data_IF_093690937695
#
_entry.id   IF_093690937695
#
_cell.length_a   1.000
_cell.length_b   1.000
_cell.length_c   1.000
_cell.angle_alpha   90.00
_cell.angle_beta   90.00
_cell.angle_gamma   90.00
#
_symmetry.space_group_name_H-M   'P 1'
#
loop_
_entity.id
_entity.type
_entity.pdbx_description
1 polymer ?
#
# COMPACT_ATOMS: atom_id res chain seq x y z
N UNK A 1 -7.87 -86.16 22.72
CA UNK A 1 -8.22 -84.86 23.26
C UNK A 1 -7.96 -83.23 22.04
N UNK A 2 -8.78 -83.09 21.84
CA UNK A 2 -9.19 -82.11 21.23
C UNK A 2 -9.51 -80.49 21.48
N UNK A 3 -8.54 -79.44 20.87
CA UNK A 3 -8.73 -78.21 21.60
C UNK A 3 -9.11 -77.50 20.11
N UNK A 4 -10.39 -77.23 20.04
CA UNK A 4 -10.75 -76.86 19.06
C UNK A 4 -11.00 -74.89 19.59
N UNK A 5 -10.48 -74.17 19.85
CA UNK A 5 -11.33 -72.90 19.66
C UNK A 5 -11.39 -72.14 18.31
N UNK A 6 -12.09 -71.94 17.89
CA UNK A 6 -12.12 -71.05 16.64
C UNK A 6 -12.67 -69.83 17.06
N UNK A 7 -11.62 -68.75 17.34
CA UNK A 7 -12.37 -67.73 17.59
C UNK A 7 -11.62 -66.27 16.16
N UNK A 8 -12.32 -66.44 15.31
CA UNK A 8 -12.25 -65.74 14.25
C UNK A 8 -12.85 -64.41 14.28
N UNK A 9 -12.48 -63.61 15.04
CA UNK A 9 -12.56 -61.98 15.50
C UNK A 9 -12.26 -61.45 14.17
N UNK A 10 -12.64 -60.99 13.21
CA UNK A 10 -12.17 -59.72 12.07
C UNK A 10 -12.55 -58.59 12.68
N UNK A 11 -11.98 -58.02 13.43
CA UNK A 11 -11.58 -56.71 14.02
C UNK A 11 -11.23 -55.85 12.12
N UNK A 12 -11.86 -55.34 11.26
CA UNK A 12 -12.03 -54.56 10.70
C UNK A 12 -11.65 -53.10 11.31
N UNK A 13 -10.79 -52.65 11.68
CA UNK A 13 -10.41 -51.34 11.81
C UNK A 13 -10.77 -50.50 10.68
N UNK A 14 -11.42 -49.72 10.84
CA UNK A 14 -11.54 -48.96 9.52
C UNK A 14 -10.90 -47.47 10.02
N UNK A 15 -9.94 -47.34 9.17
CA UNK A 15 -8.98 -45.96 9.48
C UNK A 15 -9.87 -44.97 9.05
N UNK A 16 -10.69 -44.43 9.30
CA UNK A 16 -10.93 -42.82 9.47
C UNK A 16 -10.26 -41.82 9.08
N UNK A 17 -9.70 -41.91 7.81
CA UNK A 17 -8.84 -40.71 7.52
C UNK A 17 -9.90 -39.72 7.57
N UNK A 18 -9.47 -38.56 8.53
CA UNK A 18 -10.03 -37.46 8.56
C UNK A 18 -8.95 -36.51 7.64
N UNK A 19 -9.31 -36.24 6.34
CA UNK A 19 -8.62 -35.57 5.60
C UNK A 19 -8.86 -33.97 6.01
N UNK A 20 -8.60 -33.40 7.10
CA UNK A 20 -8.65 -32.42 7.56
C UNK A 20 -8.34 -31.13 6.33
N UNK A 21 -9.03 -30.45 5.49
CA UNK A 21 -8.64 -29.75 5.08
C UNK A 21 -8.25 -28.31 5.41
N UNK A 22 -7.14 -28.24 5.91
CA UNK A 22 -6.60 -26.84 6.40
C UNK A 22 -6.83 -26.08 4.93
N UNK A 23 -7.87 -25.32 5.06
CA UNK A 23 -8.17 -24.19 4.23
C UNK A 23 -6.93 -22.81 4.67
N UNK A 24 -6.18 -22.98 4.20
CA UNK A 24 -5.25 -21.85 4.27
C UNK A 24 -6.03 -20.77 3.98
N UNK A 25 -6.59 -19.92 4.77
CA UNK A 25 -7.22 -18.29 4.30
C UNK A 25 -6.33 -17.77 4.09
N UNK A 26 -6.07 -17.69 2.49
CA UNK A 26 -5.11 -16.45 1.92
C UNK A 26 -6.21 -15.32 2.40
N UNK A 27 -5.46 -14.97 4.14
CA UNK A 27 -5.80 -13.05 4.21
C UNK A 27 -4.81 -12.71 3.38
N UNK A 28 -5.24 -12.10 2.16
CA UNK A 28 -5.38 -11.46 1.43
C UNK A 28 -5.11 -10.07 1.68
N UNK A 29 -4.10 -9.28 2.63
CA UNK A 29 -4.34 -7.87 2.24
C UNK A 29 -4.84 -6.94 1.64
N UNK A 30 -6.02 -6.84 1.50
CA UNK A 30 -6.91 -6.09 0.26
C UNK A 30 -7.20 -4.90 1.31
N UNK A 31 -5.79 -4.06 0.74
CA UNK A 31 -5.55 -2.40 0.72
C UNK A 31 -6.85 -2.27 0.20
N UNK A 32 -7.51 -1.20 0.59
CA UNK A 32 -9.02 -0.85 0.36
C UNK A 32 -8.60 0.12 -1.07
N UNK A 33 -8.71 -0.98 -2.01
CA UNK A 33 -8.65 -0.64 -3.41
C UNK A 33 -9.94 0.65 -3.57
N UNK A 34 -10.03 1.56 -4.15
CA UNK A 34 -11.17 2.78 -4.06
C UNK A 34 -11.81 1.40 -5.30
N UNK A 35 -13.05 2.00 -5.26
CA UNK A 35 -14.24 1.26 -6.10
C UNK A 35 -14.23 1.61 -7.15
N UNK A 36 -13.70 2.53 -7.18
CA UNK A 36 -13.84 3.95 -8.93
C UNK A 36 -12.51 3.90 -8.80
N UNK A 37 -12.03 3.85 -9.96
CA UNK A 37 -10.07 4.78 -10.48
C UNK A 37 -10.74 5.91 -10.08
N UNK A 38 -9.37 6.93 -10.13
CA UNK A 38 -9.75 8.36 -10.01
C UNK A 38 -9.81 9.07 -11.03
N UNK A 39 -10.67 10.23 -10.91
CA UNK A 39 -10.86 10.67 -12.50
C UNK A 39 -10.85 12.29 -12.04
N UNK A 40 -9.70 12.52 -11.46
CA UNK A 40 -9.47 13.94 -10.93
C UNK A 40 -8.15 14.03 -10.08
N UNK A 41 -7.25 14.71 -10.37
CA UNK A 41 -5.88 15.04 -9.98
C UNK A 41 -6.54 15.34 -7.53
N UNK A 42 -7.13 15.41 -7.75
CA UNK A 42 -7.79 16.19 -6.29
C UNK A 42 -7.83 14.66 -5.13
N UNK A 43 -8.41 13.89 -6.19
CA UNK A 43 -8.31 12.51 -5.65
C UNK A 43 -7.01 11.99 -5.59
N UNK A 44 -5.97 11.81 -6.47
CA UNK A 44 -4.61 11.30 -6.82
C UNK A 44 -4.09 12.30 -5.13
N UNK A 45 -4.01 13.55 -4.90
CA UNK A 45 -3.48 13.97 -3.70
C UNK A 45 -4.01 13.69 -2.69
N UNK A 46 -5.14 13.33 -2.44
CA UNK A 46 -5.87 12.83 -1.18
C UNK A 46 -5.34 11.42 -1.13
N UNK A 47 -4.80 10.79 -1.65
CA UNK A 47 -4.72 9.43 -2.18
C UNK A 47 -3.24 9.21 -1.63
N UNK A 48 -2.52 10.08 -1.69
CA UNK A 48 -0.56 10.25 -2.13
C UNK A 48 -0.48 10.73 -0.46
N UNK A 49 -1.70 11.70 0.05
CA UNK A 49 -1.68 12.41 1.35
C UNK A 49 -2.27 11.09 2.45
N UNK A 50 -2.63 10.45 2.22
CA UNK A 50 -3.03 8.95 3.18
C UNK A 50 -2.14 8.14 2.94
N UNK A 51 -1.42 8.00 2.23
CA UNK A 51 -0.10 6.96 2.06
C UNK A 51 0.81 7.04 2.68
N UNK A 52 1.09 8.96 2.94
CA UNK A 52 1.98 9.69 3.56
C UNK A 52 2.68 8.90 5.13
N UNK A 53 3.87 8.53 4.83
CA UNK A 53 4.75 7.66 5.77
C UNK A 53 5.39 8.58 6.58
N UNK A 54 5.26 9.34 7.75
CA UNK A 54 5.77 10.37 8.70
C UNK A 54 7.07 9.54 8.93
N UNK A 55 8.45 10.53 8.90
CA UNK A 55 9.46 10.12 9.54
C UNK A 55 9.63 10.89 10.95
N UNK A 56 10.53 10.12 11.57
CA UNK A 56 10.47 10.23 12.94
C UNK A 56 11.38 11.63 13.18
N UNK A 57 10.73 12.85 13.14
CA UNK A 57 11.39 14.29 13.39
C UNK A 57 11.29 15.50 14.47
N UNK A 58 11.88 15.50 15.05
CA UNK A 58 11.60 16.77 16.05
C UNK A 58 10.23 18.02 15.78
N UNK A 59 10.59 18.11 14.52
CA UNK A 59 9.90 19.00 14.04
C UNK A 59 8.78 19.14 13.13
N UNK A 60 7.84 19.64 12.86
CA UNK A 60 6.60 19.13 12.11
C UNK A 60 6.88 19.69 10.79
N UNK A 61 7.57 18.97 9.89
CA UNK A 61 8.12 19.15 8.07
C UNK A 61 6.87 18.81 7.45
N UNK A 62 6.88 20.01 6.61
CA UNK A 62 5.98 19.73 5.31
C UNK A 62 6.98 19.88 4.00
N UNK A 63 6.40 19.20 2.93
CA UNK A 63 7.51 19.01 1.56
C UNK A 63 6.31 19.31 0.59
N UNK A 64 7.45 19.57 -0.29
CA UNK A 64 6.20 19.87 -1.63
C UNK A 64 6.46 18.91 -2.66
N UNK A 65 5.94 17.77 -3.20
CA UNK A 65 6.66 16.78 -4.46
C UNK A 65 6.37 17.17 -5.65
N UNK A 66 7.29 17.86 -6.66
CA UNK A 66 6.51 17.45 -8.05
C UNK A 66 6.91 16.10 -8.62
N UNK A 67 5.96 15.49 -9.24
CA UNK A 67 5.86 14.21 -9.66
C UNK A 67 5.12 13.73 -11.07
N UNK A 68 5.31 13.23 -11.55
CA UNK A 68 5.01 12.93 -13.21
C UNK A 68 4.23 11.20 -13.22
N UNK A 69 3.07 11.10 -13.84
CA UNK A 69 2.34 10.12 -13.49
C UNK A 69 2.23 9.41 -15.08
N UNK A 70 2.58 7.83 -15.14
CA UNK A 70 2.07 7.49 -16.33
C UNK A 70 0.35 7.42 -16.58
N UNK A 71 0.14 7.31 -18.24
CA UNK A 71 -1.28 6.74 -18.28
C UNK A 71 -1.56 5.57 -17.42
N UNK A 72 -1.14 4.73 -16.45
CA UNK A 72 -1.34 3.88 -16.23
C UNK A 72 -1.26 3.82 -14.19
N UNK A 73 -0.77 5.32 -14.23
CA UNK A 73 -0.85 5.84 -12.57
C UNK A 73 0.69 5.02 -11.89
N UNK A 74 1.07 4.74 -12.72
CA UNK A 74 2.78 4.71 -11.95
C UNK A 74 3.67 5.99 -12.44
N UNK A 75 4.35 6.07 -10.98
CA UNK A 75 5.78 6.90 -11.54
C UNK A 75 6.24 7.15 -12.14
N UNK A 76 6.33 8.22 -12.72
CA UNK A 76 7.57 8.14 -14.17
C UNK A 76 8.40 9.50 -13.79
N UNK A 77 9.85 8.65 -14.09
CA UNK A 77 11.20 9.43 -13.18
C UNK A 77 11.39 9.41 -11.67
N UNK A 78 12.08 10.14 -11.57
CA UNK A 78 12.08 10.72 -9.84
C UNK A 78 11.51 11.87 -10.01
N UNK A 79 10.85 11.58 -8.42
CA UNK A 79 10.22 13.02 -7.76
C UNK A 79 10.97 14.00 -7.63
N UNK A 80 10.58 15.62 -7.69
CA UNK A 80 11.21 16.03 -7.16
C UNK A 80 10.64 17.06 -6.15
N UNK A 81 12.04 16.43 -5.27
CA UNK A 81 11.06 17.76 -3.96
C UNK A 81 11.44 19.61 -4.28
N UNK A 82 10.18 20.26 -4.05
CA UNK A 82 10.25 21.18 -4.74
C UNK A 82 10.56 22.19 -3.37
N UNK A 83 9.84 21.69 -2.39
CA UNK A 83 10.17 22.74 -1.09
C UNK A 83 10.41 21.59 -0.07
N UNK A 84 10.82 22.09 0.99
CA UNK A 84 10.67 21.54 2.59
C UNK A 84 11.07 22.94 3.35
N UNK A 85 9.97 22.02 4.98
CA UNK A 85 10.29 23.26 5.83
C UNK A 85 11.83 23.98 6.20
N UNK A 86 11.87 25.11 6.30
CA UNK A 86 13.05 25.33 7.06
C UNK A 86 13.39 24.58 8.68
N UNK A 87 14.37 25.24 8.58
CA UNK A 87 15.02 24.29 10.11
C UNK A 87 15.35 22.92 10.04
N UNK A 88 15.49 22.21 9.32
CA UNK A 88 15.50 20.44 9.29
C UNK A 88 16.86 20.47 9.09
N UNK A 89 17.53 19.43 9.95
CA UNK A 89 19.38 19.54 9.85
C UNK A 89 19.38 18.20 8.11
N UNK A 90 20.46 18.16 8.28
CA UNK A 90 20.53 17.48 7.02
C UNK A 90 19.99 15.68 7.08
N UNK A 91 20.45 15.21 8.29
CA UNK A 91 20.08 13.74 8.70
C UNK A 91 18.28 13.94 8.41
N UNK A 92 17.54 14.80 9.25
CA UNK A 92 16.04 15.35 8.74
C UNK A 92 15.86 15.36 7.45
N UNK A 93 16.54 15.96 7.10
CA UNK A 93 15.95 16.23 5.34
C UNK A 93 16.27 14.92 4.43
N UNK A 94 17.77 13.77 4.65
CA UNK A 94 17.60 12.91 4.43
C UNK A 94 16.64 11.51 4.26
N UNK A 95 15.66 11.98 6.28
CA UNK A 95 14.69 10.91 6.07
C UNK A 95 13.89 11.22 5.45
N UNK A 96 13.55 13.01 4.99
CA UNK A 96 12.64 13.31 4.99
C UNK A 96 12.55 12.95 3.23
N UNK A 97 13.22 12.61 2.59
CA UNK A 97 13.29 12.31 1.28
C UNK A 97 13.23 10.82 1.03
N UNK A 98 13.63 10.23 1.79
CA UNK A 98 13.68 8.52 2.18
C UNK A 98 11.87 7.98 2.36
N UNK A 99 11.14 9.59 3.55
CA UNK A 99 9.92 9.01 3.38
C UNK A 99 8.88 9.31 2.35
N UNK A 100 9.39 10.32 1.60
CA UNK A 100 9.08 10.29 0.47
C UNK A 100 8.82 9.58 -0.79
N UNK A 101 10.39 8.63 -1.29
CA UNK A 101 10.33 8.04 -1.94
C UNK A 101 9.41 6.86 -1.53
N UNK A 102 9.02 6.43 0.02
CA UNK A 102 9.10 5.60 0.55
C UNK A 102 7.44 5.56 0.31
N UNK A 103 6.75 6.30 0.09
CA UNK A 103 5.10 6.95 0.50
C UNK A 103 4.82 6.34 -1.04
N UNK A 104 5.45 7.42 -1.80
CA UNK A 104 5.29 7.31 -3.52
C UNK A 104 5.59 5.60 -3.86
N UNK A 105 6.35 4.75 -3.31
CA UNK A 105 6.02 3.35 -3.79
C UNK A 105 5.08 2.65 -3.33
N UNK A 106 4.75 2.54 -1.79
CA UNK A 106 3.58 2.24 -1.31
C UNK A 106 2.48 2.43 -2.04
N UNK A 107 2.29 3.79 -2.41
CA UNK A 107 1.07 4.49 -2.91
C UNK A 107 0.76 4.05 -4.70
N UNK A 108 2.01 4.09 -5.58
CA UNK A 108 1.80 3.74 -6.79
C UNK A 108 1.65 2.02 -6.94
N UNK A 109 1.38 1.43 -8.41
CA UNK A 109 0.58 2.37 -9.37
C UNK A 109 -0.88 2.90 -8.55
N UNK A 110 -1.13 4.46 -8.57
CA UNK A 110 -2.31 4.99 -8.67
C UNK A 110 -3.68 4.78 -9.69
N UNK A 111 -4.79 3.70 -8.94
CA UNK A 111 -5.68 3.60 -9.65
C UNK A 111 -6.08 4.83 -10.40
N UNK A 112 -5.97 5.42 -11.41
CA UNK A 112 -6.69 6.49 -12.12
C UNK A 112 -7.11 5.92 -13.65
N UNK A 113 -8.58 6.69 -13.48
CA UNK A 113 -9.39 6.02 -15.39
C UNK A 113 -8.36 6.57 -16.33
N UNK A 114 -8.75 5.71 -17.45
CA UNK A 114 -8.02 6.06 -18.40
C UNK A 114 -8.12 7.33 -18.83
N UNK A 115 -9.19 8.08 -19.28
CA UNK A 115 -9.54 9.69 -19.22
C UNK A 115 -8.63 10.56 -18.69
N UNK A 116 -8.25 10.08 -17.23
CA UNK A 116 -7.75 11.12 -16.20
C UNK A 116 -5.75 10.79 -16.84
N UNK A 117 -5.47 9.27 -17.07
CA UNK A 117 -3.92 8.83 -17.04
C UNK A 117 -3.98 9.80 -19.24
N UNK A 118 -4.86 9.47 -19.73
CA UNK A 118 -4.23 10.60 -21.26
C UNK A 118 -4.54 11.95 -21.22
N UNK A 119 -4.89 12.52 -19.97
CA UNK A 119 -4.75 14.13 -19.48
C UNK A 119 -3.41 14.24 -18.74
N UNK A 120 -3.16 13.03 -17.93
CA UNK A 120 -1.72 12.93 -17.24
C UNK A 120 -0.53 12.60 -17.47
N UNK A 121 -0.86 11.64 -18.92
CA UNK A 121 0.66 11.35 -19.09
C UNK A 121 1.60 12.19 -19.32
N UNK A 122 3.01 12.32 -17.96
CA UNK A 122 4.11 13.03 -18.47
C UNK A 122 3.90 14.49 -18.04
N UNK A 123 2.82 14.51 -17.68
CA UNK A 123 2.46 15.65 -16.90
C UNK A 123 2.50 16.37 -15.31
N UNK A 124 3.57 17.03 -15.30
CA UNK A 124 3.93 17.65 -13.75
C UNK A 124 2.88 17.63 -13.15
N UNK A 125 2.39 17.07 -11.87
CA UNK A 125 1.70 17.10 -10.53
C UNK A 125 2.44 17.70 -9.62
N UNK A 126 1.69 18.53 -8.79
CA UNK A 126 2.11 19.36 -7.75
C UNK A 126 1.57 18.88 -6.06
N UNK A 127 2.12 17.76 -5.27
CA UNK A 127 1.76 17.56 -4.14
C UNK A 127 1.95 18.07 -2.83
N UNK A 128 1.57 18.14 -1.63
CA UNK A 128 1.84 18.85 -0.69
C UNK A 128 1.87 17.54 -0.08
N UNK A 129 2.82 17.14 1.14
CA UNK A 129 2.70 15.95 1.67
C UNK A 129 3.54 16.41 2.98
N UNK A 130 2.90 15.66 4.55
CA UNK A 130 3.85 15.89 5.84
C UNK A 130 2.59 16.01 6.77
N UNK A 131 3.08 16.86 7.91
CA UNK A 131 1.73 16.85 9.28
C UNK A 131 1.36 18.33 8.76
N UNK A 132 0.23 18.69 9.40
CA UNK A 132 0.01 20.36 9.09
C UNK A 132 -0.93 20.44 7.98
N UNK A 133 -1.32 20.11 7.02
CA UNK A 133 -1.99 20.21 6.20
C UNK A 133 -3.38 19.83 6.34
N UNK A 134 -3.82 20.32 7.79
CA UNK A 134 -5.20 20.43 7.82
C UNK A 134 -5.83 21.67 7.52
N UNK A 135 -6.92 21.25 6.28
CA UNK A 135 -7.70 22.59 5.71
C UNK A 135 -7.96 23.72 6.84
N UNK A 136 -7.14 24.76 5.84
CA UNK A 136 -7.86 25.82 6.78
C UNK A 136 -9.28 26.70 6.71
N UNK A 137 -10.31 26.09 8.07
CA UNK A 137 -11.62 26.25 7.91
C UNK A 137 -12.38 24.97 8.73
N UNK A 138 -12.29 24.39 9.19
CA UNK A 138 -13.14 23.55 10.12
C UNK A 138 -12.90 23.82 12.17
#
# INVERSE_FOLDING_TARGET
>A
MRLEGWGRGRAAIAWLVVVGSLALADASAEGIQPEHPFDSVREIRARLRACWISPQMHTTTQVTVRLSLTRNGEILGQPLISYQSPGASEDERMALRSAVAATLARCAPLPISETLGGILAGRPIVVKLGEGWRRPGR
#
